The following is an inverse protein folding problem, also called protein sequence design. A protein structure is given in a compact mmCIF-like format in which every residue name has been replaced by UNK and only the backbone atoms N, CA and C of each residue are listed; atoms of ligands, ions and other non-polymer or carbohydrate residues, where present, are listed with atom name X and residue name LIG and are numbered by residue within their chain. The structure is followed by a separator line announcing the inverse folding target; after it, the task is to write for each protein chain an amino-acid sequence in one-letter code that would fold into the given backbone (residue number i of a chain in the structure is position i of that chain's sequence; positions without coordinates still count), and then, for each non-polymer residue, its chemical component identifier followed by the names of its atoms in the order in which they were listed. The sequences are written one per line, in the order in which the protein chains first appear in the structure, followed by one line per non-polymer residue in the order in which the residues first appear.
data_IF_939196895426
#
_entry.id   IF_939196895426
#
_cell.length_a   1.000
_cell.length_b   1.000
_cell.length_c   1.000
_cell.angle_alpha   90.00
_cell.angle_beta   90.00
_cell.angle_gamma   90.00
#
_symmetry.space_group_name_H-M   'P 1'
#
loop_
_entity.id
_entity.type
_entity.pdbx_description
1 polymer ?
#
# COMPACT_ATOMS: atom_id res chain seq x y z
N UNK A 1 44.30 -10.75 -78.05
CA UNK A 1 45.43 -11.12 -77.41
C UNK A 1 44.89 -11.59 -76.45
N UNK A 2 45.05 -12.51 -75.12
CA UNK A 2 44.74 -13.87 -76.01
C UNK A 2 44.89 -14.87 -74.88
N UNK A 3 43.65 -15.90 -74.62
CA UNK A 3 43.95 -17.22 -73.84
C UNK A 3 44.26 -17.00 -72.56
N UNK A 4 43.81 -17.72 -71.74
CA UNK A 4 42.92 -19.35 -71.89
C UNK A 4 43.34 -19.66 -70.21
N UNK A 5 42.59 -20.78 -69.64
CA UNK A 5 42.48 -22.31 -70.28
C UNK A 5 41.56 -23.17 -68.98
N UNK A 6 40.11 -23.49 -69.63
CA UNK A 6 39.95 -25.25 -70.30
C UNK A 6 40.06 -26.04 -68.65
N UNK A 7 39.68 -26.66 -68.28
CA UNK A 7 38.14 -27.69 -68.76
C UNK A 7 38.11 -28.70 -68.03
N UNK A 8 36.60 -29.72 -67.90
CA UNK A 8 36.11 -30.10 -68.75
C UNK A 8 34.67 -30.53 -68.34
N UNK A 9 34.13 -31.47 -69.02
CA UNK A 9 32.66 -31.92 -69.08
C UNK A 9 32.11 -33.45 -69.51
N UNK A 10 30.40 -33.60 -68.66
CA UNK A 10 29.58 -34.73 -69.00
C UNK A 10 30.43 -36.43 -69.46
N UNK A 11 29.57 -37.18 -68.79
CA UNK A 11 28.63 -38.34 -69.66
C UNK A 11 27.45 -39.07 -68.98
N UNK A 12 26.19 -39.12 -69.04
CA UNK A 12 25.82 -40.03 -69.33
C UNK A 12 25.22 -41.29 -69.47
N UNK A 13 24.85 -42.30 -69.35
CA UNK A 13 23.49 -42.83 -68.28
C UNK A 13 23.05 -44.26 -68.74
N UNK A 14 22.35 -44.75 -67.60
CA UNK A 14 21.43 -46.06 -67.75
C UNK A 14 22.39 -47.51 -67.55
N UNK A 15 21.75 -48.75 -66.93
CA UNK A 15 20.80 -49.09 -66.61
C UNK A 15 20.16 -49.88 -65.49
N UNK A 16 19.04 -50.95 -65.16
CA UNK A 16 18.42 -51.97 -64.51
C UNK A 16 18.83 -52.79 -63.42
N UNK A 17 18.01 -52.68 -62.37
CA UNK A 17 17.26 -53.69 -61.63
C UNK A 17 18.13 -55.40 -61.03
N UNK A 18 17.55 -55.58 -60.02
CA UNK A 18 16.06 -56.08 -58.87
C UNK A 18 16.81 -56.91 -57.47
N UNK A 19 16.14 -56.44 -56.36
CA UNK A 19 15.69 -57.59 -55.36
C UNK A 19 16.82 -57.50 -54.71
N UNK A 20 16.75 -58.04 -53.49
CA UNK A 20 15.47 -58.15 -52.34
C UNK A 20 16.29 -58.00 -51.20
N UNK A 21 15.93 -57.83 -49.96
CA UNK A 21 15.85 -57.80 -48.90
C UNK A 21 14.31 -57.75 -47.87
N UNK A 22 14.17 -58.05 -46.94
CA UNK A 22 12.89 -58.29 -45.79
C UNK A 22 12.83 -57.08 -44.76
N UNK A 23 12.22 -56.14 -44.39
CA UNK A 23 12.68 -55.73 -43.05
C UNK A 23 12.49 -56.01 -41.79
N UNK A 24 13.75 -55.94 -41.39
CA UNK A 24 13.57 -55.24 -39.38
C UNK A 24 12.39 -54.47 -39.00
N UNK A 25 11.83 -55.55 -38.43
CA UNK A 25 11.13 -54.27 -37.67
C UNK A 25 11.56 -53.72 -36.28
N UNK A 26 11.47 -51.63 -37.08
CA UNK A 26 11.74 -50.77 -36.02
C UNK A 26 10.21 -50.70 -34.85
N UNK A 27 10.51 -50.99 -33.76
CA UNK A 27 9.14 -50.76 -32.76
C UNK A 27 8.87 -48.96 -32.89
N UNK A 28 7.61 -48.70 -33.50
CA UNK A 28 7.40 -47.26 -33.62
C UNK A 28 5.73 -47.05 -32.67
N UNK A 29 5.91 -47.21 -31.42
CA UNK A 29 4.51 -47.10 -30.12
C UNK A 29 4.88 -46.12 -29.03
N UNK A 30 5.98 -45.69 -29.17
CA UNK A 30 5.90 -44.60 -28.11
C UNK A 30 5.83 -43.41 -28.70
N UNK A 31 5.65 -42.71 -30.02
CA UNK A 31 5.00 -41.47 -30.56
C UNK A 31 3.63 -40.79 -30.65
N UNK A 32 2.63 -42.33 -29.80
CA UNK A 32 1.07 -42.25 -30.81
C UNK A 32 0.57 -41.23 -29.14
N UNK A 33 1.29 -42.31 -27.98
CA UNK A 33 0.44 -42.14 -27.03
C UNK A 33 0.88 -40.73 -26.26
N UNK A 34 2.10 -40.45 -26.65
CA UNK A 34 2.50 -39.24 -25.87
C UNK A 34 1.68 -37.96 -26.71
N UNK A 35 1.30 -38.02 -27.83
CA UNK A 35 0.71 -37.01 -28.75
C UNK A 35 -1.02 -37.11 -28.21
N UNK A 36 -1.35 -37.72 -27.83
CA UNK A 36 -2.57 -37.94 -27.03
C UNK A 36 -2.87 -37.24 -25.39
N UNK A 37 -1.85 -37.59 -24.73
CA UNK A 37 -1.73 -36.64 -23.79
C UNK A 37 -0.93 -35.09 -23.67
N UNK A 38 -0.41 -35.01 -24.81
CA UNK A 38 -0.11 -33.67 -24.96
C UNK A 38 -1.54 -32.83 -25.11
N UNK A 39 -2.34 -33.49 -26.42
CA UNK A 39 -3.65 -32.63 -26.79
C UNK A 39 -4.23 -32.48 -25.53
N UNK A 40 -4.89 -33.73 -24.81
CA UNK A 40 -5.26 -33.33 -23.21
C UNK A 40 -4.89 -32.46 -22.34
N UNK A 41 -3.53 -32.13 -22.48
CA UNK A 41 -2.89 -31.51 -21.36
C UNK A 41 -2.79 -30.30 -22.39
N UNK A 42 -2.89 -29.56 -23.20
CA UNK A 42 -3.01 -28.53 -24.11
C UNK A 42 -4.56 -28.54 -23.84
N UNK A 43 -5.56 -29.05 -23.61
CA UNK A 43 -7.07 -29.07 -23.66
C UNK A 43 -7.12 -28.20 -22.36
N UNK A 44 -6.98 -29.31 -21.31
CA UNK A 44 -6.66 -28.50 -19.43
C UNK A 44 -6.22 -27.21 -19.66
N UNK A 45 -4.79 -26.80 -20.38
CA UNK A 45 -3.96 -25.68 -20.09
C UNK A 45 -4.88 -24.55 -20.76
N UNK A 46 -5.74 -24.46 -21.85
CA UNK A 46 -6.59 -24.40 -22.67
C UNK A 46 -7.72 -23.41 -21.76
N UNK A 47 -8.13 -25.02 -21.14
CA UNK A 47 -9.53 -24.30 -20.07
C UNK A 47 -9.22 -23.43 -19.03
N UNK A 48 -7.87 -23.87 -18.40
CA UNK A 48 -7.35 -22.78 -16.95
C UNK A 48 -7.35 -21.38 -18.00
N UNK A 49 -6.50 -21.29 -19.16
CA UNK A 49 -6.27 -19.98 -19.79
C UNK A 49 -7.74 -19.29 -19.89
N UNK A 50 -8.72 -20.00 -20.28
CA UNK A 50 -9.82 -19.87 -20.83
C UNK A 50 -11.03 -18.66 -19.24
N UNK A 51 -10.62 -19.46 -18.65
CA UNK A 51 -10.99 -19.19 -17.07
C UNK A 51 -10.27 -18.58 -15.78
N UNK A 52 -8.93 -17.93 -16.33
CA UNK A 52 -8.12 -17.09 -16.22
C UNK A 52 -8.67 -15.52 -15.87
N UNK A 53 -8.42 -14.86 -14.91
CA UNK A 53 -9.12 -13.67 -14.90
C UNK A 53 -8.49 -12.53 -14.86
N UNK A 54 -8.54 -11.33 -15.05
CA UNK A 54 -7.52 -9.89 -15.17
C UNK A 54 -6.56 -10.07 -13.81
N UNK A 55 -5.32 -10.28 -13.78
CA UNK A 55 -4.38 -10.49 -12.65
C UNK A 55 -4.47 -8.69 -11.50
N UNK A 56 -4.96 -7.74 -12.64
CA UNK A 56 -5.09 -6.59 -12.15
C UNK A 56 -6.37 -6.18 -12.32
N UNK A 57 -7.31 -6.71 -12.06
CA UNK A 57 -8.58 -6.19 -12.04
C UNK A 57 -9.05 -4.88 -11.41
N UNK A 58 -9.65 -4.10 -11.66
CA UNK A 58 -9.63 -2.34 -11.16
C UNK A 58 -10.94 -3.11 -10.04
N UNK A 59 -11.05 -4.05 -9.68
CA UNK A 59 -12.23 -4.22 -8.85
C UNK A 59 -11.43 -5.01 -7.21
N UNK A 60 -10.17 -5.31 -7.62
CA UNK A 60 -9.46 -6.06 -6.45
C UNK A 60 -8.69 -4.56 -5.61
N UNK A 61 -8.61 -5.14 -4.05
CA UNK A 61 -8.40 -3.65 -3.47
C UNK A 61 -7.65 -4.76 -2.15
N UNK A 62 -8.01 -5.97 -1.82
CA UNK A 62 -7.35 -6.47 -0.68
C UNK A 62 -6.22 -7.64 -0.84
N UNK A 63 -5.04 -7.25 -0.88
CA UNK A 63 -4.03 -8.18 -1.49
C UNK A 63 -3.69 -9.43 0.03
N UNK A 64 -2.85 -10.05 -0.57
CA UNK A 64 -1.21 -10.61 -0.15
C UNK A 64 -0.19 -9.77 -0.13
N UNK A 65 0.15 -9.28 1.24
CA UNK A 65 0.92 -8.45 1.26
C UNK A 65 2.84 -9.57 0.80
N UNK A 66 3.60 -9.24 -0.28
CA UNK A 66 4.29 -10.11 -0.84
C UNK A 66 5.67 -10.25 -0.30
N UNK A 67 5.75 -11.56 -0.06
CA UNK A 67 7.08 -11.87 0.68
C UNK A 67 8.66 -10.90 0.87
N UNK A 68 8.73 -10.76 -0.65
CA UNK A 68 9.50 -9.52 -0.39
C UNK A 68 9.42 -8.00 0.53
N UNK A 69 8.56 -7.78 0.14
CA UNK A 69 7.99 -6.30 1.17
C UNK A 69 7.51 -6.56 2.89
N UNK A 70 7.46 -8.13 3.05
CA UNK A 70 6.92 -8.74 4.37
C UNK A 70 8.30 -8.87 5.52
N UNK A 71 9.60 -9.36 4.39
CA UNK A 71 11.04 -9.88 5.39
C UNK A 71 11.21 -8.77 6.05
N UNK A 72 11.25 -7.41 6.06
CA UNK A 72 11.95 -6.41 6.99
C UNK A 72 10.95 -6.20 8.38
N UNK A 73 10.01 -6.25 8.39
CA UNK A 73 9.13 -5.93 9.41
C UNK A 73 8.03 -7.01 9.46
N UNK A 74 8.15 -8.44 9.40
CA UNK A 74 6.84 -9.25 9.27
C UNK A 74 5.54 -9.02 10.80
N UNK A 75 6.19 -8.57 11.61
CA UNK A 75 4.93 -8.32 12.49
C UNK A 75 3.65 -6.78 12.39
N UNK A 76 4.87 -6.02 11.36
CA UNK A 76 3.55 -4.62 10.85
C UNK A 76 2.24 -5.25 10.15
N UNK A 77 2.05 -6.40 10.00
CA UNK A 77 1.48 -6.91 8.70
C UNK A 77 0.78 -7.81 8.99
N UNK A 78 0.82 -8.34 10.68
CA UNK A 78 -0.17 -9.58 11.05
C UNK A 78 -1.11 -8.98 12.22
N UNK A 79 -2.53 -9.25 12.65
CA UNK A 79 -2.97 -8.77 13.18
C UNK A 79 -2.73 -9.54 14.68
N UNK A 80 -3.55 -9.01 15.78
CA UNK A 80 -2.98 -8.86 17.06
C UNK A 80 -4.14 -9.70 18.04
N UNK A 81 -5.23 -8.97 17.70
CA UNK A 81 -6.50 -9.10 18.51
C UNK A 81 -7.50 -9.95 17.76
N UNK A 82 -7.35 -8.83 16.78
CA UNK A 82 -8.75 -9.23 15.37
C UNK A 82 -8.56 -9.78 14.17
N UNK A 83 -9.42 -10.76 13.84
CA UNK A 83 -9.51 -11.05 12.41
C UNK A 83 -10.96 -10.19 11.76
N UNK A 84 -10.35 -9.85 10.58
CA UNK A 84 -11.10 -9.36 9.76
C UNK A 84 -11.35 -9.39 8.27
N UNK A 85 -12.73 -10.18 7.73
CA UNK A 85 -12.81 -10.49 6.49
C UNK A 85 -11.66 -12.13 6.28
N UNK A 86 -12.30 -12.56 5.16
CA UNK A 86 -11.24 -14.44 4.63
C UNK A 86 -9.81 -14.25 4.71
N UNK A 87 -9.22 -13.49 4.99
CA UNK A 87 -7.53 -14.01 4.82
C UNK A 87 -7.23 -13.69 6.24
N UNK A 88 -7.51 -13.51 7.21
CA UNK A 88 -7.29 -14.56 8.23
C UNK A 88 -8.31 -15.33 9.16
N UNK A 89 -9.55 -15.88 8.56
CA UNK A 89 -10.60 -16.17 8.94
C UNK A 89 -9.71 -17.34 9.61
N UNK A 90 -10.62 -18.10 10.81
CA UNK A 90 -10.32 -19.41 11.67
C UNK A 90 -8.70 -19.30 12.11
N UNK A 91 -8.00 -18.31 12.12
CA UNK A 91 -7.01 -18.59 12.92
C UNK A 91 -6.72 -18.42 14.43
N UNK A 92 -6.66 -19.79 14.93
CA UNK A 92 -6.49 -20.09 16.27
C UNK A 92 -5.91 -19.01 17.22
N UNK A 93 -4.92 -18.23 16.92
CA UNK A 93 -4.33 -17.43 17.73
C UNK A 93 -5.42 -16.12 17.84
N UNK A 94 -6.77 -15.90 17.13
CA UNK A 94 -7.61 -14.75 16.95
C UNK A 94 -8.76 -15.62 17.85
N UNK A 95 -9.24 -16.24 17.91
CA UNK A 95 -10.82 -17.06 17.86
C UNK A 95 -11.31 -16.53 19.30
N UNK A 96 -10.48 -16.21 20.38
CA UNK A 96 -11.15 -15.36 21.51
C UNK A 96 -11.70 -13.97 20.83
N UNK A 97 -11.62 -13.85 20.37
CA UNK A 97 -12.29 -12.33 19.37
C UNK A 97 -13.31 -12.61 18.55
N UNK A 98 -13.35 -13.83 18.24
CA UNK A 98 -14.78 -14.21 17.07
C UNK A 98 -15.99 -14.53 18.45
N UNK A 99 -15.70 -14.85 19.18
CA UNK A 99 -17.01 -14.83 20.79
C UNK A 99 -17.19 -13.22 20.99
N UNK A 100 -16.33 -12.45 20.67
CA UNK A 100 -16.50 -10.89 21.00
C UNK A 100 -17.20 -10.60 20.10
N UNK A 101 -17.08 -10.39 18.66
CA UNK A 101 -17.69 -10.44 17.55
C UNK A 101 -19.46 -10.17 17.41
N UNK A 102 -19.29 -12.32 17.85
CA UNK A 102 -20.92 -12.49 18.38
C UNK A 102 -21.77 -11.72 19.34
N UNK A 103 -21.18 -11.15 20.37
CA UNK A 103 -21.34 -10.49 21.55
C UNK A 103 -21.87 -9.51 21.06
N UNK A 104 -20.95 -8.30 19.90
CA UNK A 104 -21.13 -7.55 19.70
C UNK A 104 -22.39 -7.32 18.69
N UNK A 105 -22.98 -8.18 17.65
CA UNK A 105 -24.23 -8.45 16.89
C UNK A 105 -24.88 -8.56 17.87
N UNK A 106 -25.21 -9.14 18.79
CA UNK A 106 -26.25 -9.46 20.17
C UNK A 106 -26.49 -8.38 20.24
N UNK A 107 -25.44 -7.94 21.05
CA UNK A 107 -25.85 -6.47 21.24
C UNK A 107 -27.00 -5.36 20.55
N UNK A 108 -26.20 -5.35 19.63
CA UNK A 108 -26.48 -4.26 18.27
C UNK A 108 -28.27 -5.14 18.06
N UNK A 109 -28.59 -6.19 18.11
CA UNK A 109 -29.89 -6.76 18.00
C UNK A 109 -30.33 -6.57 18.82
N UNK A 110 -30.41 -6.76 19.98
CA UNK A 110 -30.95 -6.37 21.10
C UNK A 110 -31.87 -5.23 21.20
N UNK A 111 -30.64 -4.23 21.07
CA UNK A 111 -30.78 -2.44 21.30
C UNK A 111 -32.11 -1.96 19.77
N UNK A 112 -31.95 -2.97 18.79
CA UNK A 112 -33.15 -2.76 17.48
C UNK A 112 -33.12 -1.10 17.46
N UNK A 113 -31.64 -0.71 16.39
CA UNK A 113 -31.75 0.94 16.06
C UNK A 113 -32.57 1.00 15.30
N UNK A 114 -33.45 -0.11 14.51
CA UNK A 114 -34.02 0.49 13.52
C UNK A 114 -35.56 -0.46 13.99
N UNK A 115 -37.04 -0.43 13.23
CA UNK A 115 -38.03 -1.15 13.43
C UNK A 115 -37.55 -2.73 12.64
N UNK A 116 -36.47 -2.97 11.43
CA UNK A 116 -36.23 -3.51 10.33
C UNK A 116 -35.12 -4.07 10.57
N UNK A 117 -34.38 -3.79 11.91
CA UNK A 117 -32.83 -4.73 12.14
C UNK A 117 -33.15 -5.60 12.90
N UNK A 118 -33.12 -6.98 11.78
CA UNK A 118 -32.94 -7.78 11.90
C UNK A 118 -31.78 -9.27 11.33
N UNK A 119 -31.74 -10.20 11.77
CA UNK A 119 -30.33 -10.81 11.01
C UNK A 119 -30.90 -11.69 9.69
N UNK A 120 -32.34 -11.63 9.35
CA UNK A 120 -32.65 -11.88 7.68
C UNK A 120 -32.08 -10.37 7.36
N UNK A 121 -32.68 -9.40 7.85
CA UNK A 121 -32.31 -8.38 7.33
C UNK A 121 -31.21 -7.98 6.94
N UNK A 122 -30.09 -7.61 7.59
CA UNK A 122 -28.98 -7.77 7.39
C UNK A 122 -27.98 -8.78 6.48
N UNK A 123 -28.69 -10.05 6.78
CA UNK A 123 -27.98 -11.22 5.47
C UNK A 123 -28.52 -11.03 4.08
N UNK A 124 -30.19 -10.52 4.13
CA UNK A 124 -30.32 -9.60 2.78
C UNK A 124 -30.33 -8.43 1.94
N UNK A 125 -29.20 -7.92 2.86
CA UNK A 125 -28.08 -6.70 2.19
C UNK A 125 -27.23 -7.24 1.77
N UNK A 126 -26.45 -8.10 2.52
CA UNK A 126 -24.93 -8.78 1.99
C UNK A 126 -25.01 -9.90 0.48
N UNK A 127 -26.35 -10.28 0.71
CA UNK A 127 -26.44 -11.64 -0.16
C UNK A 127 -26.20 -10.96 -1.81
N UNK A 128 -26.87 -10.05 -2.28
CA UNK A 128 -27.02 -9.02 -3.60
C UNK A 128 -25.61 -8.72 -3.70
N UNK A 129 -24.51 -8.63 -3.00
CA UNK A 129 -23.37 -7.75 -3.19
C UNK A 129 -22.21 -9.00 -3.21
N UNK A 130 -22.53 -9.96 -2.36
CA UNK A 130 -21.60 -11.11 -2.24
C UNK A 130 -20.13 -11.42 -3.46
N UNK A 131 -20.94 -11.55 -4.72
CA UNK A 131 -19.96 -11.80 -5.77
C UNK A 131 -18.73 -10.83 -5.84
N UNK A 132 -19.32 -9.22 -5.87
CA UNK A 132 -18.76 -7.79 -5.91
C UNK A 132 -17.87 -8.04 -4.43
N UNK A 133 -17.91 -8.42 -3.37
CA UNK A 133 -17.03 -8.64 -2.57
C UNK A 133 -15.87 -9.64 -2.51
N UNK A 134 -16.34 -10.31 -3.42
CA UNK A 134 -15.72 -11.73 -3.29
C UNK A 134 -14.36 -11.62 -4.33
N UNK A 135 -14.65 -10.57 -4.96
CA UNK A 135 -14.00 -9.88 -6.55
C UNK A 135 -13.02 -8.79 -6.06
N UNK A 136 -12.99 -8.48 -4.57
CA UNK A 136 -12.27 -7.64 -4.17
C UNK A 136 -10.97 -8.08 -3.55
N UNK A 137 -11.07 -9.54 -3.36
CA UNK A 137 -9.30 -9.84 -3.37
C UNK A 137 -8.82 -10.71 -4.30
N UNK A 138 -7.22 -10.25 -3.61
CA UNK A 138 -6.89 -10.87 -5.22
C UNK A 138 -6.66 -12.73 -4.87
N UNK A 139 -6.85 -13.16 -3.87
CA UNK A 139 -6.82 -14.77 -3.61
C UNK A 139 -8.20 -15.06 -4.01
N UNK A 140 -8.12 -16.04 -4.41
CA UNK A 140 -9.56 -17.19 -4.30
C UNK A 140 -10.09 -17.66 -2.85
N UNK A 141 -11.37 -17.10 -2.42
CA UNK A 141 -11.66 -17.32 -0.86
C UNK A 141 -11.82 -18.66 -0.59
N UNK A 142 -11.53 -20.01 0.06
CA UNK A 142 -11.95 -21.51 0.38
C UNK A 142 -12.60 -21.66 1.11
N UNK A 143 -13.43 -20.49 1.56
CA UNK A 143 -15.01 -21.35 2.55
C UNK A 143 -16.02 -21.02 1.91
N UNK A 144 -17.41 -22.09 2.37
CA UNK A 144 -18.46 -21.75 1.95
C UNK A 144 -18.99 -20.26 1.63
N UNK A 145 -20.18 -20.12 0.77
CA UNK A 145 -21.01 -19.22 -0.01
C UNK A 145 -21.53 -18.54 1.73
N UNK A 146 -22.02 -19.17 2.17
CA UNK A 146 -22.67 -18.95 3.80
C UNK A 146 -22.10 -18.47 4.40
N UNK A 147 -20.50 -19.27 4.90
CA UNK A 147 -19.76 -18.71 5.97
C UNK A 147 -19.03 -17.32 5.47
N UNK A 148 -18.98 -17.30 4.31
CA UNK A 148 -18.43 -16.00 3.87
C UNK A 148 -19.31 -14.81 3.94
N UNK A 149 -21.00 -15.07 3.48
CA UNK A 149 -21.97 -14.12 4.51
C UNK A 149 -21.93 -13.91 6.06
N UNK A 150 -21.91 -15.11 6.32
CA UNK A 150 -22.10 -14.85 7.62
C UNK A 150 -21.20 -13.93 8.30
N UNK A 151 -19.23 -13.99 7.90
CA UNK A 151 -18.78 -13.69 8.53
C UNK A 151 -18.56 -11.71 7.68
N UNK A 152 -18.81 -11.86 6.28
CA UNK A 152 -19.38 -10.39 6.28
C UNK A 152 -20.51 -9.58 7.00
N UNK A 153 -21.17 -10.05 7.79
CA UNK A 153 -22.29 -9.70 8.81
C UNK A 153 -21.91 -9.00 10.13
N UNK A 154 -21.07 -10.62 10.68
CA UNK A 154 -20.02 -10.80 11.80
C UNK A 154 -19.38 -9.74 11.88
N UNK A 155 -18.76 -9.45 10.93
CA UNK A 155 -17.19 -8.44 11.01
C UNK A 155 -17.87 -6.79 10.41
N UNK A 156 -18.86 -7.13 9.80
CA UNK A 156 -19.15 -5.56 9.52
C UNK A 156 -19.94 -4.97 10.72
N UNK A 157 -20.96 -5.56 11.15
CA UNK A 157 -21.58 -4.96 12.25
C UNK A 157 -20.63 -5.24 13.83
N UNK A 158 -19.82 -5.72 13.67
CA UNK A 158 -18.70 -5.83 14.82
C UNK A 158 -18.19 -4.35 14.50
N UNK A 159 -17.38 -4.25 13.50
CA UNK A 159 -16.81 -2.89 12.74
C UNK A 159 -17.66 -1.41 13.30
N UNK A 160 -18.89 -1.51 12.58
CA UNK A 160 -20.23 -0.53 13.07
C UNK A 160 -19.97 -0.31 15.04
N UNK A 161 -20.33 -1.36 15.60
CA UNK A 161 -21.17 -1.01 16.32
C UNK A 161 -19.71 -0.53 17.31
N UNK A 162 -18.22 -1.32 17.29
CA UNK A 162 -17.15 -0.86 17.81
C UNK A 162 -16.83 0.84 17.57
N UNK A 163 -17.09 1.10 16.69
CA UNK A 163 -16.95 2.55 16.01
C UNK A 163 -18.16 3.80 17.00
N UNK A 164 -19.49 3.19 16.94
CA UNK A 164 -20.26 4.01 18.28
C UNK A 164 -19.98 3.57 19.72
N UNK A 165 -19.68 2.94 20.18
CA UNK A 165 -18.60 2.87 21.24
C UNK A 165 -17.71 3.62 21.33
N UNK A 166 -16.74 3.32 20.45
CA UNK A 166 -15.65 4.47 20.62
C UNK A 166 -16.17 6.10 20.42
N UNK A 167 -16.60 6.03 19.81
CA UNK A 167 -17.41 7.82 20.47
C UNK A 167 -18.12 7.67 21.48
N UNK A 168 -18.42 7.01 21.72
CA UNK A 168 -19.58 7.12 23.08
C UNK A 168 -21.24 7.38 22.62
N UNK A 169 -21.45 6.67 21.15
CA UNK A 169 -23.05 7.32 21.28
C UNK A 169 -23.65 5.98 21.60
N UNK A 170 -23.01 4.56 21.44
CA UNK A 170 -23.75 3.91 22.57
C UNK A 170 -23.13 3.31 24.12
N UNK A 171 -23.76 3.53 25.07
CA UNK A 171 -23.07 3.09 26.44
C UNK A 171 -22.68 1.63 26.36
N UNK A 172 -21.32 1.71 26.65
CA UNK A 172 -20.75 0.87 27.01
C UNK A 172 -21.11 0.06 28.22
N UNK A 173 -21.33 -1.22 28.05
CA UNK A 173 -21.53 -1.80 29.34
C UNK A 173 -20.21 -1.90 29.90
N UNK A 174 -20.52 -1.55 31.84
CA UNK A 174 -18.86 -2.22 32.85
C UNK A 174 -18.88 -3.63 32.40
N UNK A 175 -19.60 -4.18 31.72
CA UNK A 175 -19.11 -6.23 31.31
C UNK A 175 -18.33 -6.29 30.11
N UNK A 176 -17.91 -4.85 29.40
CA UNK A 176 -17.42 -4.43 27.85
C UNK A 176 -15.64 -4.85 28.37
N UNK A 177 -15.31 -6.19 28.04
CA UNK A 177 -14.14 -6.32 28.27
C UNK A 177 -12.98 -5.44 27.54
N UNK A 178 -13.51 -5.30 26.07
CA UNK A 178 -12.55 -4.77 24.81
C UNK A 178 -12.33 -3.06 25.55
N UNK A 179 -13.34 -2.71 25.94
CA UNK A 179 -13.02 -0.94 26.83
C UNK A 179 -12.85 -0.79 27.75
N UNK A 180 -12.75 -2.11 28.51
CA UNK A 180 -12.29 -2.11 30.04
C UNK A 180 -10.68 -1.96 30.26
N UNK A 181 -9.91 -1.71 28.91
CA UNK A 181 -9.01 -2.24 29.25
C UNK A 181 -8.38 -0.42 28.33
N UNK A 182 -7.15 0.38 28.58
CA UNK A 182 -6.72 1.54 27.31
C UNK A 182 -6.05 0.83 26.26
N UNK A 183 -5.46 -0.12 26.47
CA UNK A 183 -4.83 -0.90 24.76
C UNK A 183 -5.91 -1.68 24.34
N UNK A 184 -6.86 -2.51 24.41
CA UNK A 184 -6.92 -3.31 23.58
C UNK A 184 -8.38 -2.25 22.36
N UNK A 185 -9.04 -1.18 22.67
CA UNK A 185 -9.26 -0.64 21.89
C UNK A 185 -8.65 -0.12 20.55
N UNK A 186 -6.94 0.16 21.00
CA UNK A 186 -6.20 0.85 19.98
C UNK A 186 -5.71 -0.39 19.12
N UNK A 187 -5.33 -1.27 19.94
CA UNK A 187 -4.85 -3.00 19.22
C UNK A 187 -5.93 -3.75 18.25
N UNK A 188 -7.42 -3.19 18.40
CA UNK A 188 -8.57 -3.18 17.66
C UNK A 188 -8.45 -2.51 16.29
N UNK A 189 -7.84 -1.08 16.27
CA UNK A 189 -7.79 -0.12 15.54
C UNK A 189 -6.84 -0.25 14.51
N UNK A 190 -5.79 -0.80 15.10
CA UNK A 190 -4.68 -1.03 14.31
C UNK A 190 -4.77 -2.53 13.39
N UNK A 191 -5.20 -2.97 14.28
CA UNK A 191 -5.58 -4.79 13.44
C UNK A 191 -6.38 -4.14 12.09
N UNK A 192 -7.54 -3.25 12.47
CA UNK A 192 -8.39 -2.62 11.04
C UNK A 192 -8.01 -1.84 9.69
N UNK A 193 -6.30 -1.54 10.12
CA UNK A 193 -5.64 -0.92 9.51
C UNK A 193 -4.59 -2.08 8.56
N UNK A 194 -4.71 -3.52 9.40
CA UNK A 194 -3.59 -3.65 7.98
C UNK A 194 -4.58 -4.91 6.91
N UNK A 195 -3.49 -4.50 5.25
CA UNK A 195 -3.88 -4.09 4.38
C UNK A 195 -4.53 -6.20 4.35
N UNK A 196 -4.40 -6.24 4.58
CA UNK A 196 -4.80 -8.80 4.65
C UNK A 196 -6.15 -8.75 5.67
N UNK A 197 -5.92 -7.44 6.67
CA UNK A 197 -7.24 -7.38 7.36
C UNK A 197 -8.58 -6.68 6.94
N UNK A 198 -9.04 -6.78 5.99
CA UNK A 198 -10.17 -5.65 5.54
C UNK A 198 -11.43 -6.45 5.32
N UNK A 199 -12.53 -5.42 5.41
CA UNK A 199 -13.54 -5.72 4.64
C UNK A 199 -14.03 -4.58 2.95
N UNK A 200 -14.31 -5.14 2.09
CA UNK A 200 -14.52 -4.07 1.18
C UNK A 200 -15.39 -3.44 1.88
N UNK A 201 -15.60 -1.65 1.16
CA UNK A 201 -15.95 -0.96 2.14
C UNK A 201 -18.17 -1.13 2.10
N UNK A 202 -18.32 -1.25 0.87
CA UNK A 202 -19.99 -1.83 0.76
C UNK A 202 -20.81 -2.73 1.70
N UNK A 203 -19.97 -3.60 2.20
CA UNK A 203 -20.60 -4.24 3.09
C UNK A 203 -20.56 -3.14 4.88
N UNK A 204 -19.82 -2.41 4.62
CA UNK A 204 -20.08 -1.41 5.64
C UNK A 204 -20.74 -0.35 5.89
N UNK A 205 -21.26 0.38 4.39
CA UNK A 205 -22.39 0.79 3.47
C UNK A 205 -23.78 0.09 4.33
N UNK A 206 -23.50 -0.80 3.41
CA UNK A 206 -24.98 -1.48 3.48
C UNK A 206 -25.20 -1.78 4.81
N UNK A 207 -24.90 -2.17 6.34
CA UNK A 207 -24.66 -2.94 7.04
C UNK A 207 -25.11 -1.54 8.27
N UNK A 208 -24.53 -0.25 8.12
CA UNK A 208 -24.36 0.96 8.46
C UNK A 208 -25.91 1.06 8.29
N UNK A 209 -26.46 1.27 6.83
CA UNK A 209 -27.63 2.16 6.39
C UNK A 209 -29.00 1.43 7.45
N UNK A 210 -28.88 -0.18 7.64
CA UNK A 210 -29.86 -1.24 8.24
C UNK A 210 -29.56 -0.49 9.93
N UNK A 211 -28.38 -0.18 10.43
CA UNK A 211 -28.23 -0.09 11.80
C UNK A 211 -27.76 1.35 12.63
N UNK A 212 -28.12 2.45 11.48
CA UNK A 212 -28.37 3.70 12.05
C UNK A 212 -29.36 4.28 12.55
N UNK A 213 -29.46 4.64 14.20
CA UNK A 213 -29.91 5.60 15.09
C UNK A 213 -30.34 6.76 14.03
N UNK A 214 -31.76 7.25 14.48
CA UNK A 214 -31.94 8.69 14.26
C UNK A 214 -31.92 9.70 15.36
N UNK A 215 -30.25 10.22 14.25
CA UNK A 215 -29.54 11.68 14.97
C UNK A 215 -28.48 11.49 15.46
N UNK A 216 -27.74 9.75 15.63
CA UNK A 216 -26.72 8.93 15.40
C UNK A 216 -25.71 9.90 14.51
N UNK A 217 -24.41 9.93 14.78
CA UNK A 217 -23.17 9.93 13.74
C UNK A 217 -23.16 9.62 12.28
N UNK A 218 -22.64 9.84 10.90
CA UNK A 218 -22.69 9.15 10.17
C UNK A 218 -21.40 8.18 10.28
N UNK A 219 -21.48 6.87 8.74
CA UNK A 219 -20.00 6.55 9.03
C UNK A 219 -18.57 6.97 9.32
N UNK A 220 -18.93 7.92 8.11
CA UNK A 220 -17.90 8.90 7.87
C UNK A 220 -17.14 9.21 9.34
N UNK A 221 -18.26 10.47 10.00
CA UNK A 221 -18.53 10.84 11.54
C UNK A 221 -17.22 10.09 12.23
N UNK A 222 -18.02 8.77 12.57
CA UNK A 222 -17.50 7.66 13.22
C UNK A 222 -16.63 7.49 13.06
N UNK A 223 -15.46 7.15 11.31
CA UNK A 223 -14.60 6.42 11.13
C UNK A 223 -13.60 7.59 11.66
N UNK A 224 -14.01 9.12 11.25
CA UNK A 224 -12.78 9.99 11.25
C UNK A 224 -12.54 10.34 13.06
N UNK A 225 -13.55 9.99 13.35
CA UNK A 225 -13.56 10.34 14.91
C UNK A 225 -12.42 9.40 15.25
N UNK A 226 -12.72 7.92 15.33
CA UNK A 226 -12.13 7.06 15.85
C UNK A 226 -10.56 7.00 15.38
N UNK A 227 -9.89 7.44 13.66
CA UNK A 227 -8.88 7.48 13.37
C UNK A 227 -8.39 8.79 13.58
N UNK A 228 -8.70 10.12 14.56
CA UNK A 228 -8.27 11.08 14.43
C UNK A 228 -7.21 11.65 14.68
N UNK A 229 -6.15 10.43 15.89
CA UNK A 229 -5.58 10.35 16.11
C UNK A 229 -4.11 9.72 15.21
N UNK A 230 -4.85 8.97 13.98
CA UNK A 230 -3.78 8.24 13.01
C UNK A 230 -3.78 9.15 11.84
N UNK A 231 -4.72 9.97 11.41
CA UNK A 231 -4.93 10.67 10.45
C UNK A 231 -4.46 12.67 10.81
N UNK A 232 -3.99 12.55 11.98
CA UNK A 232 -3.79 14.18 13.04
C UNK A 232 -4.90 15.09 12.43
N UNK A 233 -6.38 14.13 12.11
CA UNK A 233 -7.80 15.48 12.05
C UNK A 233 -8.05 15.76 10.93
N UNK A 234 -6.73 14.95 9.72
CA UNK A 234 -7.06 15.43 8.28
C UNK A 234 -8.31 14.33 8.42
N UNK A 235 -9.56 14.75 7.30
CA UNK A 235 -10.45 13.94 6.65
C UNK A 235 -10.49 13.87 4.97
N UNK A 236 -11.22 13.03 4.21
CA UNK A 236 -11.33 12.74 2.88
C UNK A 236 -11.53 14.19 2.06
N UNK A 237 -11.05 14.43 1.43
CA UNK A 237 -11.92 15.56 0.27
C UNK A 237 -13.31 15.00 0.03
N UNK A 238 -14.06 16.22 0.19
CA UNK A 238 -15.73 15.79 -0.01
C UNK A 238 -16.21 16.20 -1.80
N UNK A 239 -15.55 15.49 -2.24
CA UNK A 239 -15.68 15.30 -4.03
C UNK A 239 -16.20 14.44 -3.99
N UNK A 240 -17.28 13.98 -4.43
CA UNK A 240 -18.17 12.87 -4.64
C UNK A 240 -17.23 11.79 -5.47
N UNK A 241 -16.64 11.73 -6.04
CA UNK A 241 -15.80 11.06 -6.75
C UNK A 241 -15.06 9.77 -6.71
N UNK A 242 -14.38 10.14 -5.09
CA UNK A 242 -13.49 9.08 -4.47
C UNK A 242 -14.88 8.29 -3.56
N UNK A 243 -14.52 6.94 -4.09
CA UNK A 243 -15.24 5.73 -3.37
C UNK A 243 -14.67 5.53 -2.57
N UNK A 244 -14.28 5.14 -1.26
CA UNK A 244 -13.68 4.48 -0.25
C UNK A 244 -13.26 2.75 -1.11
N UNK A 245 -12.55 2.19 -0.51
CA UNK A 245 -12.56 0.78 -1.11
C UNK A 245 -12.66 0.15 0.21
N UNK A 246 -12.29 0.16 0.83
CA UNK A 246 -11.59 -0.69 2.54
C UNK A 246 -11.22 0.67 3.29
N UNK A 247 -11.24 0.33 5.02
CA UNK A 247 -10.78 1.03 5.64
C UNK A 247 -9.62 1.98 5.76
N UNK A 248 -8.30 1.13 4.71
CA UNK A 248 -6.78 1.28 5.12
C UNK A 248 -6.79 2.22 3.81
N UNK A 249 -8.12 2.13 2.72
CA UNK A 249 -8.09 2.98 1.83
C UNK A 249 -8.48 4.36 2.20
N UNK A 250 -9.75 4.05 3.13
CA UNK A 250 -10.27 5.17 3.65
C UNK A 250 -8.95 6.79 4.02
N UNK A 251 -8.65 5.57 5.08
CA UNK A 251 -7.09 6.43 5.42
C UNK A 251 -5.74 7.24 4.75
N UNK A 252 -6.03 6.47 3.43
CA UNK A 252 -5.15 6.72 2.23
C UNK A 252 -5.65 8.08 1.55
N UNK A 253 -6.89 8.03 1.05
CA UNK A 253 -7.80 9.17 1.02
C UNK A 253 -7.98 10.14 1.85
N UNK A 254 -7.72 10.50 3.52
CA UNK A 254 -7.37 11.17 4.26
C UNK A 254 -6.46 12.15 3.99
N UNK A 255 -5.02 10.99 4.05
CA UNK A 255 -3.93 12.29 3.47
C UNK A 255 -3.97 12.71 2.47
N UNK A 256 -4.74 11.92 0.96
CA UNK A 256 -4.97 13.22 -0.04
C UNK A 256 -5.76 14.11 0.20
N UNK A 257 -6.54 13.94 0.67
CA UNK A 257 -7.58 15.22 0.68
C UNK A 257 -7.22 16.50 0.86
N UNK A 258 -6.28 16.69 1.38
CA UNK A 258 -5.51 18.03 1.12
C UNK A 258 -4.54 18.42 -0.19
N UNK A 259 -4.19 17.43 -0.76
CA UNK A 259 -3.27 17.15 -1.63
C UNK A 259 -3.74 18.41 -3.34
N UNK A 260 -2.86 18.78 -3.72
CA UNK A 260 -3.00 19.19 -5.07
C UNK A 260 -3.28 17.61 -6.46
N UNK A 261 -4.33 17.86 -6.92
CA UNK A 261 -4.14 17.12 -7.89
C UNK A 261 -3.34 17.28 -8.82
N UNK A 262 -2.12 16.97 -8.62
CA UNK A 262 -0.46 17.46 -9.40
C UNK A 262 -1.03 16.42 -10.94
N UNK A 263 -1.33 17.08 -12.05
CA UNK A 263 -1.13 15.88 -13.18
C UNK A 263 0.06 15.68 -13.36
N UNK A 264 0.38 14.51 -13.13
CA UNK A 264 1.46 13.74 -13.24
C UNK A 264 2.37 13.39 -14.68
N UNK A 265 2.78 14.25 -14.75
CA UNK A 265 3.45 14.54 -16.78
C UNK A 265 4.58 13.28 -16.10
N UNK A 266 4.88 12.68 -17.42
CA UNK A 266 5.60 11.36 -17.82
C UNK A 266 6.76 11.59 -17.55
N UNK A 267 7.34 12.50 -16.58
CA UNK A 267 8.73 12.35 -16.69
C UNK A 267 9.37 10.68 -15.88
N UNK A 268 10.74 11.07 -16.75
CA UNK A 268 11.09 10.00 -16.19
C UNK A 268 12.27 10.24 -15.25
N UNK A 269 12.42 9.59 -14.36
CA UNK A 269 12.90 10.12 -13.34
C UNK A 269 14.68 10.41 -13.34
N UNK A 270 14.87 11.84 -12.96
CA UNK A 270 16.08 12.33 -13.21
C UNK A 270 17.15 11.66 -11.78
N UNK A 271 18.42 10.77 -12.07
CA UNK A 271 19.47 9.98 -10.76
C UNK A 271 19.37 11.00 -9.89
N UNK A 272 19.25 12.15 -9.89
CA UNK A 272 20.13 13.23 -8.56
C UNK A 272 19.35 13.38 -7.30
N UNK A 273 19.34 12.53 -6.10
CA UNK A 273 18.99 12.63 -5.28
C UNK A 273 19.32 13.86 -4.34
N UNK A 274 17.58 14.14 -3.69
CA UNK A 274 18.12 15.19 -3.01
C UNK A 274 19.24 15.05 -1.79
N UNK A 275 19.84 16.25 -1.30
CA UNK A 275 20.82 16.26 -0.37
C UNK A 275 19.98 16.02 0.97
N UNK A 276 20.56 15.84 1.71
CA UNK A 276 20.28 15.36 3.22
C UNK A 276 19.73 16.69 4.26
N UNK A 277 18.53 17.24 4.86
CA UNK A 277 18.66 18.49 5.31
C UNK A 277 19.69 19.14 6.14
N UNK A 278 20.71 18.94 7.13
CA UNK A 278 22.18 19.15 7.51
C UNK A 278 23.07 19.55 6.36
N UNK A 279 22.82 19.03 4.63
CA UNK A 279 23.82 19.32 3.93
C UNK A 279 22.95 20.49 3.11
N UNK A 280 21.44 20.25 2.52
CA UNK A 280 21.00 21.52 1.87
C UNK A 280 20.97 22.78 3.07
N UNK A 281 20.73 22.61 4.05
CA UNK A 281 21.23 23.85 5.08
C UNK A 281 22.53 24.41 4.51
N UNK A 282 23.56 23.60 4.44
CA UNK A 282 24.92 24.20 4.22
C UNK A 282 25.41 24.83 3.07
N UNK A 283 24.23 24.65 2.17
CA UNK A 283 24.14 25.15 0.40
C UNK A 283 23.52 26.42 0.77
N UNK A 284 22.70 26.84 1.59
CA UNK A 284 21.85 27.92 2.10
C UNK A 284 20.16 27.99 2.41
N UNK A 285 19.76 26.33 1.76
CA UNK A 285 18.11 26.33 2.00
C UNK A 285 18.04 26.28 3.38
N UNK A 286 16.31 27.03 3.31
CA UNK A 286 16.29 27.37 5.02
C UNK A 286 14.87 26.63 4.90
N UNK A 287 14.38 25.97 6.69
CA UNK A 287 13.94 25.20 6.69
C UNK A 287 12.35 25.95 7.90
N UNK A 288 11.79 25.56 7.03
CA UNK A 288 10.79 25.84 8.12
C UNK A 288 9.25 24.79 8.36
N UNK A 289 8.75 25.12 9.43
CA UNK A 289 7.68 24.17 9.71
C UNK A 289 6.10 24.64 9.05
N UNK A 290 5.51 23.56 8.14
CA UNK A 290 4.36 23.98 8.10
C UNK A 290 3.00 24.10 8.40
N UNK A 291 1.48 24.57 8.35
CA UNK A 291 0.86 24.38 9.39
C UNK A 291 0.19 23.03 9.75
N UNK A 292 -0.54 22.79 11.02
CA UNK A 292 -1.01 21.58 11.18
C UNK A 292 -2.03 20.98 10.48
N UNK A 293 -3.29 21.80 9.89
CA UNK A 293 -3.47 21.98 9.08
C UNK A 293 -3.67 21.37 7.67
N UNK A 294 -2.64 21.85 7.04
CA UNK A 294 -1.60 21.28 6.26
C UNK A 294 -2.19 19.43 6.03
N UNK A 295 -2.06 19.08 4.59
CA UNK A 295 -1.79 17.77 4.79
C UNK A 295 -0.19 17.25 4.69
N UNK A 296 -0.23 16.57 5.51
CA UNK A 296 1.35 15.69 5.75
C UNK A 296 2.14 15.59 4.55
N UNK A 297 1.66 15.50 3.39
CA UNK A 297 2.27 15.09 2.27
C UNK A 297 2.40 16.50 1.14
N UNK A 298 1.67 17.79 2.07
CA UNK A 298 2.00 19.22 1.67
C UNK A 298 3.30 19.88 1.68
N UNK A 299 4.52 19.38 1.19
CA UNK A 299 6.52 19.82 1.28
C UNK A 299 6.19 20.98 -0.28
N UNK A 300 6.44 21.67 0.00
CA UNK A 300 7.01 22.95 -0.88
C UNK A 300 7.99 23.44 -0.37
N UNK A 301 9.02 24.14 -1.74
CA UNK A 301 9.78 24.95 -2.08
C UNK A 301 9.68 26.00 -2.69
N UNK A 302 9.72 27.12 -1.84
CA UNK A 302 10.16 28.57 -2.90
C UNK A 302 11.21 29.93 -2.12
N UNK A 303 11.53 30.20 -3.16
CA UNK A 303 12.67 31.19 -2.88
C UNK A 303 13.86 30.21 -2.04
N UNK A 304 14.00 29.23 -1.96
CA UNK A 304 14.74 28.49 -1.04
C UNK A 304 15.10 28.47 0.16
N UNK A 305 13.22 28.16 0.30
CA UNK A 305 13.15 27.74 1.99
C UNK A 305 12.11 26.52 1.80
N UNK A 306 12.27 25.31 2.19
CA UNK A 306 11.65 24.21 1.96
C UNK A 306 10.62 24.58 3.04
N UNK A 307 9.27 24.68 3.34
CA UNK A 307 8.31 24.05 3.94
C UNK A 307 8.07 22.64 4.41
N UNK A 308 7.99 21.84 5.07
CA UNK A 308 7.76 20.55 5.53
C UNK A 308 6.43 20.90 6.76
N UNK A 309 5.11 19.92 6.12
CA UNK A 309 4.28 20.21 7.34
C UNK A 309 4.69 19.20 8.83
N UNK A 310 4.41 19.44 9.97
CA UNK A 310 4.38 18.75 11.06
C UNK A 310 4.56 17.42 11.02
N UNK A 311 5.93 16.56 10.77
CA UNK A 311 6.15 15.28 11.05
C UNK A 311 5.85 14.30 12.60
N UNK A 312 4.53 14.15 12.59
CA UNK A 312 4.23 13.19 13.29
C UNK A 312 4.17 11.75 13.75
N UNK A 313 5.22 11.40 14.31
CA UNK A 313 5.59 10.11 14.58
C UNK A 313 5.01 9.33 16.16
N UNK A 314 4.19 9.24 15.86
CA UNK A 314 3.47 8.20 17.29
C UNK A 314 4.07 6.81 17.55
N UNK A 315 4.53 6.49 18.27
CA UNK A 315 4.56 5.03 18.50
C UNK A 315 4.42 3.26 17.55
N UNK A 316 4.46 2.60 17.43
CA UNK A 316 4.95 1.76 16.86
C UNK A 316 3.99 1.44 16.05
N UNK A 317 2.74 1.64 15.96
CA UNK A 317 1.08 1.35 15.21
C UNK A 317 1.60 2.10 13.76
N UNK A 318 2.18 3.31 14.11
CA UNK A 318 2.69 4.61 12.85
C UNK A 318 3.84 3.51 11.84
N UNK A 319 5.07 2.66 12.44
CA UNK A 319 5.31 1.34 11.12
C UNK A 319 4.65 0.68 10.65
N UNK A 320 3.31 0.12 11.44
CA UNK A 320 2.31 -0.77 10.79
C UNK A 320 2.11 0.17 9.61
N UNK A 321 1.04 1.43 10.34
CA UNK A 321 0.08 1.78 9.30
C UNK A 321 1.31 2.17 7.63
N UNK A 322 2.24 2.74 8.10
CA UNK A 322 3.05 3.63 6.58
C UNK A 322 3.15 2.23 5.74
N UNK A 323 4.01 1.29 6.66
CA UNK A 323 4.00 -0.16 5.93
C UNK A 323 2.81 -0.76 5.18
N UNK A 324 1.50 -0.77 5.67
CA UNK A 324 0.46 -1.46 4.97
C UNK A 324 0.08 -0.45 3.91
N UNK A 325 0.19 1.07 3.91
CA UNK A 325 -0.06 2.13 3.02
C UNK A 325 0.75 2.12 1.58
N UNK A 326 2.13 1.59 2.02
CA UNK A 326 3.23 1.31 1.36
C UNK A 326 3.36 0.28 0.13
N UNK A 327 2.78 -0.83 1.07
CA UNK A 327 2.46 -2.08 0.47
C UNK A 327 1.29 -1.92 -0.53
N UNK A 328 0.81 -1.01 -0.30
CA UNK A 328 -1.04 -1.06 -0.79
C UNK A 328 -0.69 -0.31 -2.41
N UNK A 329 -0.20 0.92 -2.26
CA UNK A 329 0.18 1.50 -3.71
C UNK A 329 1.25 0.38 -4.55
N UNK A 330 2.20 -0.39 -3.56
CA UNK A 330 2.86 -1.02 -4.64
C UNK A 330 2.06 -2.76 -5.40
N UNK A 331 0.95 -2.60 -4.45
CA UNK A 331 0.37 -4.10 -4.64
C UNK A 331 -1.04 -3.24 -5.79
N UNK A 332 -1.44 -2.00 -6.06
CA UNK A 332 -1.78 -0.99 -6.81
C UNK A 332 -1.78 0.05 -7.42
N UNK A 333 -1.08 -0.16 -8.33
CA UNK A 333 -0.23 1.18 -8.93
C UNK A 333 -0.74 2.37 -9.67
N UNK A 334 -1.83 1.74 -9.70
CA UNK A 334 -3.00 2.71 -10.23
C UNK A 334 -3.59 3.59 -9.23
N UNK A 335 -2.93 3.25 -8.07
CA UNK A 335 -3.63 4.69 -6.90
C UNK A 335 -2.68 5.48 -7.19
N UNK A 336 -1.32 5.88 -7.48
CA UNK A 336 0.04 6.54 -7.59
C UNK A 336 0.32 6.16 -6.01
N UNK A 337 1.46 6.94 -6.12
CA UNK A 337 2.54 6.38 -5.02
C UNK A 337 2.57 7.55 -4.34
N UNK A 338 1.68 8.12 -3.88
CA UNK A 338 2.04 9.44 -2.91
C UNK A 338 2.62 9.40 -1.72
N UNK A 339 2.20 8.43 -0.70
CA UNK A 339 2.53 8.09 0.47
C UNK A 339 4.02 7.50 0.34
N UNK A 340 4.39 6.79 -0.68
CA UNK A 340 5.83 5.81 -0.78
C UNK A 340 6.43 6.97 -1.23
N UNK A 341 6.52 8.16 -2.02
CA UNK A 341 7.11 9.42 -2.28
C UNK A 341 7.47 9.97 -1.69
N UNK A 342 6.39 10.53 -0.41
CA UNK A 342 6.70 10.82 1.14
C UNK A 342 7.73 10.55 1.82
N UNK A 343 7.73 8.63 1.85
CA UNK A 343 8.90 8.46 2.92
C UNK A 343 9.55 8.66 1.97
N UNK A 344 9.95 8.07 0.91
CA UNK A 344 11.40 8.33 -0.05
C UNK A 344 11.74 9.69 -0.21
N UNK A 345 11.34 10.64 0.21
CA UNK A 345 11.28 12.31 0.19
C UNK A 345 12.06 12.45 1.75
N UNK A 346 11.36 11.45 3.01
CA UNK A 346 11.89 11.76 4.10
C UNK A 346 12.99 11.01 4.32
N UNK A 347 13.26 10.05 3.72
CA UNK A 347 14.58 8.87 4.20
C UNK A 347 15.45 9.65 3.23
N UNK A 348 15.24 10.33 2.29
CA UNK A 348 16.23 11.70 1.53
C UNK A 348 16.80 12.27 2.54
N UNK A 349 16.23 12.90 2.93
CA UNK A 349 15.98 14.33 3.95
C UNK A 349 16.99 13.74 4.82
N UNK A 350 16.58 12.39 5.89
CA UNK A 350 17.14 12.09 7.27
C UNK A 350 18.46 11.08 6.99
N UNK A 351 19.39 11.28 6.74
CA UNK A 351 20.55 10.79 6.38
C UNK A 351 21.16 10.26 7.92
N UNK A 352 21.02 10.60 8.97
CA UNK A 352 21.95 10.80 10.24
C UNK A 352 21.58 11.30 11.52
N UNK A 353 21.62 11.09 12.70
CA UNK A 353 20.80 11.69 13.54
C UNK A 353 20.57 13.17 13.91
N UNK A 354 21.99 13.47 12.82
CA UNK A 354 21.80 15.03 12.96
C UNK A 354 20.99 16.37 11.97
N UNK A 355 20.38 15.00 11.01
CA UNK A 355 19.16 15.18 10.36
C UNK A 355 17.87 15.90 11.04
N UNK A 356 18.25 14.49 12.14
CA UNK A 356 17.07 14.54 12.81
C UNK A 356 17.01 15.44 13.94
N UNK A 357 18.50 16.17 14.10
CA UNK A 357 18.27 17.11 15.01
C UNK A 357 17.95 18.36 15.08
N UNK A 358 18.34 18.59 13.65
CA UNK A 358 17.98 19.93 12.65
C UNK A 358 16.40 19.82 12.07
N UNK A 359 16.00 18.68 11.91
CA UNK A 359 14.07 19.07 11.91
C UNK A 359 13.44 18.79 13.24
N UNK A 360 14.77 18.39 14.59
CA UNK A 360 13.38 18.89 15.90
C UNK A 360 14.03 20.38 15.98
N UNK A 361 14.92 21.16 15.88
CA UNK A 361 15.20 22.52 16.11
C UNK A 361 14.43 23.25 15.18
N UNK A 362 13.97 23.01 14.08
CA UNK A 362 12.66 23.51 13.26
C UNK A 362 11.41 23.44 13.76
N UNK A 363 11.18 22.16 14.48
CA UNK A 363 9.66 22.06 15.56
C UNK A 363 9.17 21.21 14.28
N UNK A 364 9.67 20.45 12.79
CA UNK A 364 9.07 19.98 12.12
C UNK A 364 8.66 18.86 12.18
N UNK A 365 9.76 18.48 13.45
CA UNK A 365 9.52 17.18 14.12
C UNK A 365 9.31 16.61 15.49
N UNK A 366 8.37 16.47 15.60
CA UNK A 366 8.14 15.73 16.98
C UNK A 366 9.63 15.16 18.13
N UNK A 367 9.76 15.73 19.07
CA UNK A 367 10.63 14.76 19.67
C UNK A 367 9.58 13.93 20.72
N UNK A 368 9.57 12.40 19.86
CA UNK A 368 8.58 11.68 21.03
C UNK A 368 9.71 10.76 21.38
N UNK A 369 10.60 10.29 20.29
CA UNK A 369 11.52 8.67 20.51
C UNK A 369 13.19 9.31 20.32
N UNK A 370 14.00 8.30 20.58
CA UNK A 370 15.22 8.46 20.47
C UNK A 370 15.71 8.83 18.99
N UNK A 371 16.49 9.83 19.17
CA UNK A 371 17.44 10.06 17.69
C UNK A 371 17.78 8.77 16.33
N UNK A 372 18.16 7.72 17.57
CA UNK A 372 18.11 6.27 16.43
C UNK A 372 17.02 5.44 16.37
N UNK A 373 16.17 5.52 17.53
CA UNK A 373 14.96 5.17 16.60
C UNK A 373 14.31 5.78 15.52
N UNK A 374 13.89 7.22 15.65
CA UNK A 374 13.75 8.08 14.62
C UNK A 374 14.16 7.80 13.08
N UNK A 375 15.61 7.54 13.63
CA UNK A 375 16.38 6.88 12.08
C UNK A 375 16.40 5.70 11.53
N UNK A 376 16.56 4.94 12.25
CA UNK A 376 15.81 3.03 12.09
C UNK A 376 14.38 3.07 11.66
N UNK A 377 13.42 4.07 11.92
CA UNK A 377 11.74 3.95 11.35
C UNK A 377 11.97 4.15 10.04
N UNK A 378 12.42 5.24 9.66
CA UNK A 378 12.34 6.02 7.94
C UNK A 378 13.02 4.74 6.96
N UNK A 379 13.98 4.25 7.32
CA UNK A 379 14.89 3.34 7.04
C UNK A 379 14.40 2.12 7.04
N UNK A 380 13.79 1.77 8.07
CA UNK A 380 12.74 0.56 7.97
C UNK A 380 11.59 0.56 6.89
N UNK A 381 10.90 1.28 6.90
CA UNK A 381 9.92 2.02 6.00
C UNK A 381 10.57 1.86 4.59
N UNK A 382 11.53 2.25 4.18
CA UNK A 382 12.11 2.46 2.63
C UNK A 382 12.65 0.91 2.40
N UNK A 383 13.09 0.24 3.15
CA UNK A 383 13.52 -1.19 2.62
C UNK A 383 12.99 -1.58 1.31
N UNK A 384 13.21 -2.52 0.41
CA UNK A 384 12.87 -3.05 -1.02
C UNK A 384 11.69 -2.15 -1.14
N UNK A 385 11.12 -0.76 -1.08
CA UNK A 385 10.34 0.08 -1.70
C UNK A 385 10.68 0.16 -3.11
N UNK A 386 9.91 0.02 -3.92
CA UNK A 386 10.23 0.49 -5.86
C UNK A 386 9.67 1.77 -5.54
N UNK A 387 10.51 2.63 -6.70
CA UNK A 387 9.82 3.48 -7.48
C UNK A 387 10.15 3.52 -8.57
N UNK A 388 9.51 2.78 -9.80
CA UNK A 388 9.93 2.66 -11.30
C UNK A 388 9.74 4.21 -11.96
N UNK A 389 8.54 4.71 -11.89
CA UNK A 389 8.36 5.36 -12.80
C UNK A 389 7.89 7.13 -12.10
N UNK A 390 7.04 7.20 -11.14
CA UNK A 390 6.38 8.22 -10.15
C UNK A 390 7.05 8.14 -9.33
N UNK A 391 7.19 9.84 -9.01
CA UNK A 391 7.72 10.46 -7.93
C UNK A 391 7.05 11.46 -7.42
N UNK A 392 6.12 11.56 -6.79
CA UNK A 392 5.24 12.79 -6.49
C UNK A 392 6.04 14.05 -5.93
N UNK A 393 7.45 14.30 -5.91
CA UNK A 393 8.30 15.21 -5.46
C UNK A 393 9.34 15.27 -6.67
N UNK A 394 9.13 15.18 -8.05
CA UNK A 394 10.13 15.44 -8.55
C UNK A 394 10.53 17.02 -9.06
N UNK A 395 9.53 17.22 -9.27
CA UNK A 395 9.37 19.15 -9.09
C UNK A 395 10.26 19.71 -8.53
N UNK A 396 9.63 19.45 -7.14
CA UNK A 396 10.01 20.12 -6.13
C UNK A 396 11.63 19.53 -5.57
N UNK A 397 12.28 18.02 -5.92
CA UNK A 397 13.61 17.87 -6.11
C UNK A 397 14.45 18.62 -7.40
N UNK A 398 13.63 18.68 -8.65
CA UNK A 398 14.94 19.65 -9.10
C UNK A 398 14.73 20.89 -8.76
N UNK A 399 13.75 21.48 -8.44
CA UNK A 399 14.21 23.12 -8.01
C UNK A 399 15.06 23.22 -6.70
N UNK A 400 14.66 22.29 -5.86
CA UNK A 400 15.61 22.55 -4.72
C UNK A 400 17.40 21.99 -5.33
N UNK A 401 17.20 20.93 -6.12
CA UNK A 401 18.63 20.52 -6.64
C UNK A 401 18.98 22.08 -7.97
N UNK A 402 18.20 22.91 -8.71
CA UNK A 402 19.03 23.69 -9.47
C UNK A 402 19.27 25.15 -7.92
N UNK A 403 18.46 25.21 -7.36
CA UNK A 403 18.95 26.11 -6.19
C UNK A 403 20.18 25.97 -5.69
N UNK A 404 20.39 24.28 -5.24
CA UNK A 404 21.78 24.11 -5.17
C UNK A 404 23.19 24.33 -5.79
N UNK A 405 22.71 24.00 -6.73
CA UNK A 405 23.63 24.30 -7.88
C UNK A 405 24.35 25.49 -7.93
N UNK A 406 23.29 26.30 -7.88
CA UNK A 406 23.19 28.19 -7.84
C UNK A 406 24.27 28.36 -6.66
N UNK A 407 23.65 27.79 -5.49
CA UNK A 407 24.11 27.62 -4.02
C UNK A 407 25.64 27.57 -4.12
N UNK A 408 26.00 26.18 -5.01
CA UNK A 408 27.56 25.89 -4.85
C UNK A 408 28.49 26.71 -5.74
N UNK A 409 28.03 27.07 -6.85
CA UNK A 409 28.72 28.21 -7.37
C UNK A 409 28.49 29.58 -6.38
N UNK A 410 28.65 29.68 -5.89
CA UNK A 410 28.25 30.93 -5.15
C UNK A 410 29.45 30.31 -3.91
N UNK A 411 29.31 29.38 -3.14
CA UNK A 411 30.23 28.65 -2.01
C UNK A 411 31.42 28.58 -2.61
N UNK A 412 31.76 28.21 -3.95
CA UNK A 412 32.97 28.27 -4.63
C UNK A 412 33.67 29.10 -5.19
N UNK A 413 32.98 30.07 -5.27
CA UNK A 413 33.60 32.09 -5.32
C UNK A 413 33.81 32.19 -4.01
N UNK A 414 33.23 31.91 -2.77
CA UNK A 414 33.27 32.55 -1.96
C UNK A 414 34.48 31.79 -1.06
N UNK A 415 34.72 30.73 -1.36
CA UNK A 415 36.00 29.81 -0.81
C UNK A 415 37.16 30.24 -1.50
N UNK A 416 36.48 30.26 -3.24
CA UNK A 416 38.03 30.80 -3.77
C UNK A 416 38.84 32.19 -3.46
N UNK A 417 37.80 32.89 -3.09
CA UNK A 417 37.78 34.42 -2.98
C UNK A 417 38.30 34.59 -1.16
N UNK A 418 37.96 34.14 -0.10
CA UNK A 418 38.77 33.92 0.75
C UNK A 418 39.96 33.10 1.03
N UNK A 419 40.22 32.15 0.31
CA UNK A 419 41.83 31.74 0.30
C UNK A 419 42.53 32.11 -0.64
N UNK A 420 41.92 32.76 -1.62
CA UNK A 420 43.19 33.54 -2.13
C UNK A 420 42.84 35.09 -1.54
N UNK A 421 42.94 35.79 -0.57
CA UNK A 421 42.85 36.73 0.76
C UNK A 421 43.65 36.52 1.63
N UNK A 422 43.66 35.05 1.86
CA UNK A 422 44.73 34.31 2.91
C UNK A 422 45.41 33.18 2.40
N UNK A 423 46.45 33.53 1.65
CA UNK A 423 47.32 32.39 1.17
C UNK A 423 48.16 31.38 2.07
N UNK A 424 48.41 31.89 3.65
CA UNK A 424 49.48 31.84 4.10
C UNK A 424 48.63 31.25 5.61
N UNK A 425 48.22 29.93 5.42
CA UNK A 425 47.45 29.52 6.77
C UNK A 425 47.92 28.10 6.63
N UNK A 426 48.37 27.31 5.42
CA UNK A 426 48.81 25.91 5.59
C UNK A 426 50.27 25.95 4.96
N UNK A 427 51.12 26.36 6.14
CA UNK A 427 52.22 25.80 6.66
C UNK A 427 53.00 26.43 8.31
N UNK A 428 52.06 25.58 8.90
CA UNK A 428 52.94 25.57 10.39
C UNK A 428 51.98 24.77 11.10
#
# INVERSE_FOLDING_TARGET
MTTEINTSDHSVIESENDQEEEPVPIENDDTNENRDEDELLSSSIQEKVNQASDPFSVHRCIYRIPAVLRKHNEKAFVPIVVSIGPLHHGNENLQAMEEVKLWYLHCLLDRKPTPETDMESLLKAIRPIQQACQECYEEKIHISNDEFLEMMVIDGCFISEFFRRFANEVTVDNEDGLFSTSWMPLAVINDLLLLENQLPWRVLDCLFELTCESGTSSLLGLINSTFKAYTGGLSPKPSGTVKHRHLLDFIRNSFLGSYPESESDESVRDSDTILSATELRKVGVKFKRGNEDDTMLNITFENGVMKIPPIIVFDENRESLFGNLIVYEQCQPRLGYQITSYVVLLDNLIKSTKDVDFLVEKGIMAKIWSRKEMLGFFKRLYNDTRLYKYFSYDELQTEVNAYCAGGWRKWKQILQRDYLKNPCLSSS
#
